data_IF_751528778575
#
_entry.id   IF_751528778575
#
_cell.length_a   1.000
_cell.length_b   1.000
_cell.length_c   1.000
_cell.angle_alpha   90.00
_cell.angle_beta   90.00
_cell.angle_gamma   90.00
#
_symmetry.space_group_name_H-M   'P 1'
#
loop_
_entity.id
_entity.type
_entity.pdbx_description
1 polymer ?
#
# COMPACT_ATOMS: atom_id res chain seq x y z
N UNK A 1 -0.41 -5.00 -27.72
CA UNK A 1 -1.58 -4.95 -26.76
C UNK A 1 -0.51 -3.29 -26.09
N UNK A 2 0.43 -2.80 -26.28
CA UNK A 2 0.80 -1.82 -25.49
C UNK A 2 0.32 -0.30 -26.35
N UNK A 3 -0.38 -0.19 -27.36
CA UNK A 3 -1.08 0.90 -28.22
C UNK A 3 -2.20 1.13 -27.40
N UNK A 4 -3.24 -0.34 -27.15
CA UNK A 4 -4.62 0.00 -26.97
C UNK A 4 -4.75 0.85 -25.05
N UNK A 5 -3.22 1.47 -24.32
CA UNK A 5 -3.04 1.81 -23.02
C UNK A 5 -2.72 3.35 -23.33
N UNK A 6 -2.30 3.56 -24.73
CA UNK A 6 -1.97 5.10 -24.99
C UNK A 6 -3.37 5.55 -25.70
N UNK A 7 -4.13 4.81 -26.25
CA UNK A 7 -6.22 5.64 -26.39
C UNK A 7 -6.59 5.73 -25.44
N UNK A 8 -6.40 4.81 -24.15
CA UNK A 8 -7.25 4.88 -23.05
C UNK A 8 -7.97 6.39 -22.83
N UNK A 9 -9.44 6.45 -22.63
CA UNK A 9 -9.61 7.81 -22.38
C UNK A 9 -8.90 8.10 -21.00
N UNK A 10 -8.83 9.68 -20.81
CA UNK A 10 -8.71 9.87 -18.98
C UNK A 10 -9.85 8.96 -18.22
N UNK A 11 -10.38 9.05 -18.54
CA UNK A 11 -11.88 8.40 -17.45
C UNK A 11 -11.75 6.55 -17.28
N UNK A 12 -10.80 6.06 -18.29
CA UNK A 12 -10.57 4.67 -17.73
C UNK A 12 -9.01 4.58 -16.71
N UNK A 13 -8.15 5.31 -17.14
CA UNK A 13 -7.38 5.59 -16.41
C UNK A 13 -7.57 6.11 -15.03
N UNK A 14 -8.48 6.69 -14.98
CA UNK A 14 -9.01 7.53 -13.64
C UNK A 14 -9.64 6.26 -12.85
N UNK A 15 -10.58 5.30 -13.65
CA UNK A 15 -11.34 4.29 -13.10
C UNK A 15 -10.30 3.30 -12.58
N UNK A 16 -9.04 3.40 -13.64
CA UNK A 16 -8.08 1.82 -12.99
C UNK A 16 -7.38 1.96 -11.60
N UNK A 17 -6.87 3.59 -11.88
CA UNK A 17 -6.29 4.01 -10.43
C UNK A 17 -7.71 3.93 -9.48
N UNK A 18 -8.82 4.47 -9.66
CA UNK A 18 -10.16 4.03 -8.45
C UNK A 18 -9.99 2.38 -8.19
N UNK A 19 -9.60 1.46 -8.72
CA UNK A 19 -9.59 0.24 -8.04
C UNK A 19 -8.71 -0.09 -6.92
N UNK A 20 -7.43 0.92 -6.54
CA UNK A 20 -6.71 0.58 -5.24
C UNK A 20 -7.33 1.31 -4.23
N UNK A 21 -8.03 2.29 -4.40
CA UNK A 21 -8.89 3.11 -3.32
C UNK A 21 -10.19 2.36 -2.92
N UNK A 22 -10.46 1.61 -4.46
CA UNK A 22 -11.50 0.74 -3.64
C UNK A 22 -11.61 -0.61 -3.01
N UNK A 23 -10.20 -0.84 -3.14
CA UNK A 23 -9.83 -1.92 -2.48
C UNK A 23 -9.32 -1.40 -0.96
N UNK A 24 -8.52 -0.52 -0.63
CA UNK A 24 -8.23 0.27 0.29
C UNK A 24 -9.65 0.30 1.37
N UNK A 25 -10.74 0.54 1.05
CA UNK A 25 -11.59 1.26 1.72
C UNK A 25 -12.48 0.14 1.69
N UNK A 26 -12.81 -1.26 1.32
CA UNK A 26 -13.19 -2.75 1.50
C UNK A 26 -12.16 -2.89 2.76
N UNK A 27 -10.81 -2.90 2.94
CA UNK A 27 -10.12 -3.07 4.22
C UNK A 27 -10.46 -2.43 5.14
N UNK A 28 -10.92 -0.95 4.75
CA UNK A 28 -10.68 -0.07 6.28
C UNK A 28 -12.27 -0.52 6.56
N UNK A 29 -12.97 -0.81 5.54
CA UNK A 29 -14.72 -1.46 6.13
C UNK A 29 -14.65 -3.02 6.80
N UNK A 30 -13.69 -3.26 6.66
CA UNK A 30 -13.16 -4.74 7.60
C UNK A 30 -12.99 -4.68 8.76
N UNK A 31 -11.79 -3.69 8.64
CA UNK A 31 -11.44 -3.55 9.98
C UNK A 31 -12.13 -3.00 11.20
N UNK A 32 -13.05 -1.79 10.70
CA UNK A 32 -13.92 -0.94 11.46
C UNK A 32 -14.97 -1.46 11.70
N UNK A 33 -15.16 -2.84 11.16
CA UNK A 33 -16.21 -3.53 11.64
C UNK A 33 -17.73 -2.47 11.16
N UNK A 34 -17.48 -1.69 10.58
CA UNK A 34 -18.95 -0.96 10.30
C UNK A 34 -19.08 -0.09 11.11
N UNK A 35 -18.19 0.62 11.94
CA UNK A 35 -17.81 1.49 12.96
C UNK A 35 -17.54 2.91 12.56
N UNK A 36 -18.51 3.95 12.01
CA UNK A 36 -18.51 5.23 11.05
C UNK A 36 -16.75 6.03 11.77
N UNK A 37 -16.99 6.06 12.93
CA UNK A 37 -15.88 6.77 13.66
C UNK A 37 -14.70 6.31 13.25
N UNK A 38 -14.41 4.84 13.22
CA UNK A 38 -13.44 4.16 13.53
C UNK A 38 -12.74 4.05 12.18
N UNK A 39 -13.80 4.15 10.59
CA UNK A 39 -13.26 4.19 9.21
C UNK A 39 -12.85 5.12 9.07
N UNK A 40 -13.33 6.59 9.50
CA UNK A 40 -12.72 7.89 9.67
C UNK A 40 -11.51 8.22 10.17
N UNK A 41 -11.21 7.56 11.28
CA UNK A 41 -9.89 7.65 12.12
C UNK A 41 -9.30 6.71 11.14
N UNK A 42 -9.26 5.70 10.39
CA UNK A 42 -8.61 4.73 9.81
C UNK A 42 -8.04 5.40 8.61
N UNK A 43 -8.65 6.40 8.10
CA UNK A 43 -8.41 7.25 6.41
C UNK A 43 -7.70 8.31 6.57
N UNK A 44 -8.24 9.21 8.26
CA UNK A 44 -7.33 9.66 8.11
C UNK A 44 -5.94 9.41 8.77
N UNK A 45 -5.36 8.35 9.55
CA UNK A 45 -4.35 7.87 9.54
C UNK A 45 -3.28 7.63 8.84
N UNK A 46 -4.70 7.19 7.41
CA UNK A 46 -3.55 6.68 6.00
C UNK A 46 -3.16 7.85 5.26
N UNK A 47 -3.99 8.58 5.33
CA UNK A 47 -3.63 10.20 4.86
C UNK A 47 -2.54 10.63 5.22
N UNK A 48 -2.65 11.05 6.78
CA UNK A 48 -1.56 11.41 7.71
C UNK A 48 0.33 10.61 7.44
N UNK A 49 -0.18 9.31 7.31
CA UNK A 49 0.93 8.49 6.91
C UNK A 49 1.36 8.51 5.17
N UNK A 50 0.36 8.92 4.44
CA UNK A 50 0.96 9.54 2.82
C UNK A 50 1.90 10.47 2.61
N UNK A 51 1.27 11.56 3.54
CA UNK A 51 1.81 12.72 3.77
C UNK A 51 3.24 12.52 4.39
N UNK A 52 3.47 11.81 5.74
CA UNK A 52 4.80 11.79 6.51
C UNK A 52 5.96 10.57 5.29
N UNK A 53 5.16 9.83 4.86
CA UNK A 53 5.97 8.98 4.46
C UNK A 53 6.54 9.28 2.63
N UNK A 54 5.91 10.48 1.92
CA UNK A 54 6.06 10.73 0.82
C UNK A 54 7.05 11.90 0.73
N UNK A 55 6.60 12.81 1.95
CA UNK A 55 7.60 14.01 1.86
C UNK A 55 7.40 15.13 1.43
N UNK A 56 8.26 16.28 0.91
CA UNK A 56 7.42 17.69 0.57
C UNK A 56 7.13 17.61 -0.80
N UNK A 57 8.05 16.83 -1.44
CA UNK A 57 8.46 17.08 -2.95
C UNK A 57 8.64 15.50 -3.61
N UNK A 58 7.52 14.67 -3.38
CA UNK A 58 8.05 13.24 -3.84
C UNK A 58 7.66 13.22 -5.33
N UNK A 59 8.50 12.28 -6.05
CA UNK A 59 8.31 11.94 -7.34
C UNK A 59 7.52 11.11 -7.59
N UNK A 60 7.06 10.80 -8.83
CA UNK A 60 5.92 9.56 -9.37
C UNK A 60 6.43 8.35 -8.66
N UNK A 61 7.34 7.84 -8.77
CA UNK A 61 8.29 6.47 -8.19
C UNK A 61 7.98 6.75 -6.61
N UNK A 62 7.98 7.41 -5.86
CA UNK A 62 8.10 7.81 -4.60
C UNK A 62 6.50 7.63 -4.03
N UNK A 63 5.70 8.61 -4.73
CA UNK A 63 4.29 8.37 -4.67
C UNK A 63 3.80 6.86 -4.45
N UNK A 64 4.08 6.28 -5.20
CA UNK A 64 3.54 4.82 -6.01
C UNK A 64 3.80 3.66 -5.35
N UNK A 65 5.45 4.13 -4.78
CA UNK A 65 5.70 3.54 -3.43
C UNK A 65 5.57 3.81 -1.94
N UNK A 66 4.75 5.20 -1.51
CA UNK A 66 4.25 5.51 -0.35
C UNK A 66 3.01 4.91 -0.83
N UNK A 67 2.18 4.68 -1.58
CA UNK A 67 0.46 3.85 -1.43
C UNK A 67 0.89 2.45 -1.59
N UNK A 68 1.77 1.95 -1.96
CA UNK A 68 2.21 0.69 -1.87
C UNK A 68 2.63 0.39 -0.14
N UNK A 69 3.19 1.36 0.55
CA UNK A 69 3.59 1.45 1.95
C UNK A 69 2.23 0.94 2.96
N UNK A 70 1.92 2.47 2.87
CA UNK A 70 0.52 2.06 3.16
C UNK A 70 -0.23 1.42 2.46
N UNK A 71 -0.91 1.12 2.13
CA UNK A 71 -1.84 -0.16 1.44
C UNK A 71 -1.30 -1.63 2.03
N UNK A 72 -0.04 -1.95 2.03
CA UNK A 72 0.71 -2.58 2.81
C UNK A 72 0.88 -2.86 4.35
N UNK A 73 0.57 -1.75 4.45
CA UNK A 73 0.35 -1.69 6.12
C UNK A 73 -1.09 -1.93 6.99
N UNK A 74 -1.93 -1.79 5.79
CA UNK A 74 -3.01 -1.79 6.49
C UNK A 74 -3.78 -3.45 5.85
N UNK A 75 -3.26 -3.81 5.14
CA UNK A 75 -3.12 -4.88 4.82
C UNK A 75 -2.74 -5.79 6.03
N UNK A 76 -1.89 -5.52 6.44
CA UNK A 76 -1.29 -6.30 7.78
C UNK A 76 -2.24 -6.62 8.69
N UNK A 77 -2.95 -4.87 9.23
CA UNK A 77 -3.65 -4.74 10.06
C UNK A 77 -4.66 -5.55 9.60
N UNK A 78 -5.14 -5.47 9.03
CA UNK A 78 -6.44 -6.45 8.58
C UNK A 78 -6.52 -7.88 8.69
N UNK A 79 -5.17 -8.28 8.48
CA UNK A 79 -5.13 -10.07 8.62
C UNK A 79 -4.94 -10.08 9.91
N UNK A 80 -4.04 -9.48 10.87
CA UNK A 80 -3.81 -9.55 12.26
C UNK A 80 -4.96 -9.27 13.10
N UNK A 81 -5.61 -8.30 12.80
CA UNK A 81 -6.96 -8.31 13.66
C UNK A 81 -8.05 -9.41 13.22
N UNK A 82 -7.96 -9.97 11.94
CA UNK A 82 -9.25 -10.78 11.75
C UNK A 82 -8.45 -12.33 12.00
N UNK A 83 -7.03 -12.53 12.34
CA UNK A 83 -6.35 -13.74 12.84
C UNK A 83 -7.01 -13.63 14.56
N UNK A 84 -6.70 -12.50 15.01
CA UNK A 84 -7.05 -12.01 16.70
C UNK A 84 -8.08 -12.48 16.67
N UNK A 85 -9.44 -11.95 16.31
CA UNK A 85 -10.51 -12.32 16.11
C UNK A 85 -11.33 -13.92 15.96
N UNK A 86 -10.60 -14.18 15.24
CA UNK A 86 -10.58 -15.79 15.00
C UNK A 86 -9.93 -16.68 16.49
N UNK A 87 -8.55 -16.38 16.65
CA UNK A 87 -8.21 -17.10 17.86
C UNK A 87 -9.34 -17.06 19.34
N UNK A 88 -9.94 -15.57 19.21
CA UNK A 88 -10.91 -15.56 20.39
C UNK A 88 -11.88 -16.31 20.52
N UNK A 89 -12.34 -16.62 19.29
CA UNK A 89 -13.76 -17.07 18.64
C UNK A 89 -13.18 -18.71 19.26
N UNK A 90 -12.24 -19.21 18.97
CA UNK A 90 -11.32 -20.71 18.85
C UNK A 90 -10.55 -20.91 20.36
N UNK A 91 -10.78 -20.33 21.00
CA UNK A 91 -10.05 -20.60 21.77
C UNK A 91 -11.85 -20.71 22.91
N UNK A 92 -12.43 -20.06 22.76
CA UNK A 92 -14.22 -20.23 23.41
C UNK A 92 -14.59 -21.27 23.52
N UNK A 93 -14.36 -22.27 22.38
CA UNK A 93 -15.29 -23.18 21.57
C UNK A 93 -14.06 -23.99 21.77
N UNK A 94 -12.80 -24.15 22.08
CA UNK A 94 -12.01 -25.67 22.22
C UNK A 94 -11.54 -26.12 21.12
N UNK A 95 -11.48 -25.19 20.07
CA UNK A 95 -11.37 -26.02 18.44
C UNK A 95 -10.69 -25.31 17.87
N UNK A 96 -9.34 -25.34 17.95
CA UNK A 96 -8.44 -25.13 16.61
C UNK A 96 -7.58 -25.62 16.11
N UNK A 97 -7.56 -26.03 14.94
CA UNK A 97 -7.08 -27.44 13.55
C UNK A 97 -5.79 -26.37 13.73
N UNK A 98 -4.52 -27.29 13.76
CA UNK A 98 -2.96 -26.66 14.24
C UNK A 98 -2.98 -26.27 12.16
N UNK A 99 -3.29 -27.14 11.45
CA UNK A 99 -3.34 -26.57 9.78
C UNK A 99 -3.74 -25.19 9.42
N UNK A 100 -4.63 -24.50 10.16
CA UNK A 100 -5.40 -23.46 9.89
C UNK A 100 -4.49 -22.32 10.51
N UNK A 101 -4.09 -22.43 11.56
CA UNK A 101 -3.25 -21.48 12.21
C UNK A 101 -1.78 -21.68 11.39
N UNK A 102 -1.34 -22.34 10.92
CA UNK A 102 -0.07 -22.68 9.90
C UNK A 102 -0.61 -21.90 8.56
N UNK A 103 -1.80 -22.12 8.26
CA UNK A 103 -1.98 -21.27 6.89
C UNK A 103 -2.16 -19.70 7.07
N UNK A 104 -2.97 -19.58 8.29
CA UNK A 104 -2.64 -17.82 8.74
C UNK A 104 -1.50 -17.35 8.91
N UNK A 105 -0.85 -18.29 9.24
CA UNK A 105 0.46 -17.31 9.77
C UNK A 105 1.56 -16.93 8.57
N UNK A 106 1.49 -18.07 7.74
CA UNK A 106 1.87 -17.87 6.52
C UNK A 106 1.43 -16.64 5.37
N UNK A 107 0.20 -16.40 5.54
CA UNK A 107 -0.74 -15.29 4.95
C UNK A 107 -0.18 -14.37 5.20
N UNK A 108 0.16 -13.88 6.40
CA UNK A 108 0.57 -12.42 7.28
C UNK A 108 2.21 -12.23 7.27
N UNK A 109 2.93 -13.34 7.14
CA UNK A 109 4.54 -13.50 6.97
C UNK A 109 4.52 -12.88 5.62
N UNK A 110 3.35 -13.29 4.38
CA UNK A 110 3.46 -13.00 3.10
C UNK A 110 3.04 -11.46 2.55
N UNK A 111 2.68 -10.98 3.43
CA UNK A 111 1.92 -9.93 3.44
C UNK A 111 3.14 -8.43 4.12
N UNK A 112 3.49 -9.33 5.36
CA UNK A 112 4.55 -8.93 6.08
C UNK A 112 5.58 -8.44 5.36
N UNK A 113 6.21 -9.53 4.16
CA UNK A 113 7.17 -9.21 3.59
C UNK A 113 7.09 -8.39 2.40
N UNK A 114 5.98 -8.71 1.97
CA UNK A 114 5.74 -7.55 1.07
C UNK A 114 5.54 -5.91 1.17
N UNK A 115 5.08 -5.70 2.45
CA UNK A 115 5.25 -4.41 3.32
C UNK A 115 6.96 -4.06 2.98
N UNK A 116 7.26 -4.66 4.26
CA UNK A 116 8.94 -4.52 4.46
C UNK A 116 9.08 -4.21 3.07
N UNK A 117 9.22 -5.24 1.94
CA UNK A 117 9.96 -4.86 1.05
C UNK A 117 9.27 -3.49 0.12
N UNK A 118 7.87 -3.46 0.60
CA UNK A 118 8.15 -2.00 -0.28
C UNK A 118 8.75 -0.35 0.56
N UNK A 119 9.18 -0.80 1.53
CA UNK A 119 9.59 0.07 2.83
C UNK A 119 11.33 0.15 2.14
N UNK A 120 11.73 -0.66 1.84
CA UNK A 120 12.94 -0.95 1.46
C UNK A 120 13.11 -0.49 0.14
N UNK A 121 12.31 -0.39 -0.81
CA UNK A 121 12.61 -0.16 -2.00
C UNK A 121 12.40 1.22 -2.42
N UNK A 122 11.30 2.11 -1.45
CA UNK A 122 11.16 3.24 -1.31
C UNK A 122 12.57 4.18 -0.97
N UNK A 123 13.37 3.63 0.57
CA UNK A 123 14.46 3.88 1.11
C UNK A 123 15.84 3.60 -0.32
N UNK A 124 15.90 2.63 -1.01
CA UNK A 124 16.68 2.37 -2.25
C UNK A 124 16.66 3.39 -3.03
N UNK A 125 15.33 3.74 -3.50
CA UNK A 125 15.22 5.05 -4.56
C UNK A 125 15.55 6.52 -3.89
N UNK A 126 15.17 6.46 -2.92
CA UNK A 126 15.61 8.12 -2.04
C UNK A 126 17.46 8.20 -2.04
N UNK A 127 17.98 6.57 -1.63
CA UNK A 127 19.49 6.68 -1.39
C UNK A 127 20.25 6.64 -3.38
N UNK A 128 19.24 6.68 -4.58
CA UNK A 128 19.71 6.41 -5.32
C UNK A 128 19.57 8.04 -6.08
N UNK A 129 18.40 8.76 -5.57
CA UNK A 129 18.32 9.90 -6.10
C UNK A 129 19.00 11.11 -5.43
N UNK A 130 19.70 10.93 -4.08
CA UNK A 130 20.48 11.50 -3.26
C UNK A 130 21.91 11.66 -3.88
N UNK A 131 22.72 10.29 -4.26
CA UNK A 131 23.74 10.27 -4.97
C UNK A 131 23.68 10.62 -6.28
N UNK A 132 22.55 10.55 -7.09
CA UNK A 132 23.15 11.32 -8.45
C UNK A 132 23.41 13.06 -8.78
N UNK A 133 24.43 12.81 -9.61
CA UNK A 133 24.98 14.50 -9.55
C UNK A 133 23.98 15.37 -10.42
N UNK A 134 24.09 16.55 -10.00
CA UNK A 134 23.34 17.84 -10.56
C UNK A 134 23.31 17.51 -12.43
N UNK A 135 24.29 17.09 -12.08
CA UNK A 135 24.40 17.30 -13.66
C UNK A 135 23.79 16.72 -14.73
N UNK A 136 23.08 15.18 -14.65
CA UNK A 136 22.00 14.26 -15.16
C UNK A 136 20.89 14.57 -15.21
N UNK A 137 20.21 15.26 -14.29
CA UNK A 137 18.71 16.25 -14.43
C UNK A 137 18.69 17.37 -15.60
N UNK A 138 20.30 18.04 -15.83
CA UNK A 138 19.94 19.16 -16.76
C UNK A 138 19.93 18.21 -18.33
N UNK A 139 20.75 17.40 -18.07
CA UNK A 139 20.82 16.52 -19.71
C UNK A 139 19.23 15.88 -20.38
N UNK A 140 18.68 15.29 -19.60
CA UNK A 140 17.29 14.79 -19.67
C UNK A 140 16.03 16.23 -20.28
N UNK A 141 16.06 17.21 -19.81
CA UNK A 141 16.01 19.00 -20.15
C UNK A 141 15.81 19.16 -21.25
N UNK A 142 17.22 19.27 -21.99
CA UNK A 142 17.72 19.86 -22.79
C UNK A 142 17.05 18.67 -24.01
N UNK A 143 16.78 17.65 -24.22
CA UNK A 143 16.78 16.37 -25.34
C UNK A 143 15.08 17.18 -25.56
N UNK A 144 14.24 17.17 -24.80
CA UNK A 144 13.20 17.41 -24.78
C UNK A 144 12.36 19.00 -25.25
N UNK A 145 13.44 20.19 -25.87
CA UNK A 145 13.89 21.15 -26.08
C UNK A 145 14.36 21.19 -27.45
N UNK A 146 15.01 20.55 -27.94
CA UNK A 146 15.47 20.37 -29.29
C UNK A 146 14.50 19.98 -30.48
#
# INVERSE_FOLDING_TARGET
>A
MRWLVRESSPEVIAEASGIARRAERMLVKTISAGKPLMEEALEERMDQMRSEIAGEHPTPLEQLLTQRVVAGWLLVEVLEGLIAAQYQRDVKVHRVPPAHIIQQSRIVESATRRYLAAIRELARVRKLQAGAPASQVNTQVNILRG
#
